data_IF_705112994689
#
_entry.id   IF_705112994689
#
_cell.length_a   1.000
_cell.length_b   1.000
_cell.length_c   1.000
_cell.angle_alpha   90.00
_cell.angle_beta   90.00
_cell.angle_gamma   90.00
#
_symmetry.space_group_name_H-M   'P 1'
#
loop_
_entity.id
_entity.type
_entity.pdbx_description
1 polymer ?
#
# COMPACT_ATOMS: atom_id res chain seq x y z
N UNK A 1 -76.22 13.65 -0.83
CA UNK A 1 -75.50 14.17 -0.46
C UNK A 1 -73.95 13.12 -0.83
N UNK A 2 -73.24 14.13 -1.22
CA UNK A 2 -72.01 12.87 -1.51
C UNK A 2 -70.99 13.04 -0.99
N UNK A 3 -69.97 12.93 -0.23
CA UNK A 3 -69.06 13.29 0.73
C UNK A 3 -67.83 12.78 0.05
N UNK A 4 -66.75 13.87 -0.65
CA UNK A 4 -66.17 13.88 -1.37
C UNK A 4 -64.78 13.03 -0.05
N UNK A 5 -63.93 12.00 -0.08
CA UNK A 5 -63.09 11.72 1.07
C UNK A 5 -61.82 12.27 0.16
N UNK A 6 -61.12 13.10 0.27
CA UNK A 6 -59.52 13.65 -0.67
C UNK A 6 -58.98 12.72 0.45
N UNK A 7 -58.34 11.79 -0.13
CA UNK A 7 -56.80 11.32 0.51
C UNK A 7 -55.86 12.13 0.38
N UNK A 8 -55.17 13.05 1.40
CA UNK A 8 -53.96 13.35 0.95
C UNK A 8 -53.15 12.21 1.05
N UNK A 9 -52.07 12.13 -0.11
CA UNK A 9 -51.09 11.30 -0.14
C UNK A 9 -50.33 11.84 0.13
N UNK A 10 -49.59 11.63 1.43
CA UNK A 10 -47.94 12.54 2.34
C UNK A 10 -46.79 11.62 1.85
N UNK A 11 -46.27 12.12 0.69
CA UNK A 11 -45.17 11.72 0.19
C UNK A 11 -44.27 11.88 1.00
N UNK A 12 -43.41 10.79 2.22
CA UNK A 12 -42.60 10.91 2.71
C UNK A 12 -41.36 10.70 1.41
N UNK A 13 -40.88 11.97 1.11
CA UNK A 13 -39.26 12.09 1.31
C UNK A 13 -38.32 11.69 2.29
N UNK A 14 -37.96 9.92 1.88
CA UNK A 14 -36.94 9.70 2.57
C UNK A 14 -35.22 10.45 1.79
N UNK A 15 -35.20 11.41 2.52
CA UNK A 15 -33.81 12.18 1.92
C UNK A 15 -32.84 10.86 2.72
N UNK A 16 -31.71 10.80 1.94
CA UNK A 16 -30.79 10.06 1.81
C UNK A 16 -30.06 10.59 2.71
N UNK A 17 -29.76 10.20 4.28
CA UNK A 17 -28.78 11.08 5.17
C UNK A 17 -26.93 10.96 4.26
N UNK A 18 -26.76 11.69 3.24
CA UNK A 18 -25.15 11.77 3.02
C UNK A 18 -24.85 12.27 4.33
N UNK A 19 -24.19 11.26 5.10
CA UNK A 19 -23.42 11.56 5.75
C UNK A 19 -22.19 11.64 5.69
N UNK A 20 -21.44 12.93 5.46
CA UNK A 20 -19.93 13.27 4.99
C UNK A 20 -19.27 12.44 5.03
N UNK A 21 -18.74 12.12 3.85
CA UNK A 21 -18.24 10.43 3.48
C UNK A 21 -16.82 10.35 4.46
N UNK A 22 -17.36 9.78 5.64
CA UNK A 22 -16.79 9.00 6.52
C UNK A 22 -16.21 7.70 5.98
N UNK A 23 -15.30 7.47 5.33
CA UNK A 23 -14.97 5.56 4.91
C UNK A 23 -14.05 4.90 5.92
N UNK A 24 -13.87 3.43 6.27
CA UNK A 24 -13.37 3.05 6.70
C UNK A 24 -12.33 1.98 5.87
N UNK A 25 -11.05 2.23 5.83
CA UNK A 25 -10.33 0.94 5.27
C UNK A 25 -9.78 -0.05 6.59
N UNK A 26 -10.80 -1.68 6.10
CA UNK A 26 -10.21 -2.44 7.20
C UNK A 26 -8.91 -2.66 7.08
N UNK A 27 -8.28 -3.09 8.15
CA UNK A 27 -6.85 -4.04 8.46
C UNK A 27 -7.15 -4.98 7.35
N UNK A 28 -5.79 -5.59 6.54
CA UNK A 28 -5.31 -6.33 6.51
C UNK A 28 -5.80 -6.14 4.72
N UNK A 29 -6.63 -5.46 4.18
CA UNK A 29 -7.05 -4.61 2.89
C UNK A 29 -5.79 -4.22 2.54
N UNK A 30 -5.06 -5.68 1.01
CA UNK A 30 -4.18 -5.58 0.31
C UNK A 30 -4.18 -4.14 -0.44
N UNK A 31 -3.24 -3.63 -0.94
CA UNK A 31 -2.25 -2.68 -2.04
C UNK A 31 -1.34 -2.46 -2.23
N UNK A 32 -1.54 -2.36 -3.70
CA UNK A 32 -0.03 -2.18 -4.41
C UNK A 32 0.94 -1.29 -4.10
N UNK A 33 2.16 -1.28 -3.99
CA UNK A 33 2.73 -0.24 -3.91
C UNK A 33 4.22 -0.58 -4.63
N UNK A 34 4.89 0.20 -5.59
CA UNK A 34 6.22 0.15 -5.90
C UNK A 34 7.36 1.10 -5.34
N UNK A 35 8.55 1.02 -5.50
CA UNK A 35 9.97 1.86 -5.01
C UNK A 35 9.92 2.52 -6.09
N UNK A 36 10.53 3.73 -5.67
CA UNK A 36 10.73 4.89 -6.56
C UNK A 36 11.88 4.40 -7.90
N UNK A 37 11.44 4.82 -9.25
CA UNK A 37 12.30 3.88 -10.03
C UNK A 37 13.48 4.49 -10.49
N UNK A 38 13.88 5.56 -9.72
CA UNK A 38 15.34 5.90 -9.85
C UNK A 38 15.86 5.36 -9.18
N UNK A 39 15.69 4.70 -7.87
CA UNK A 39 16.46 3.77 -7.15
C UNK A 39 16.92 2.82 -7.18
N UNK A 40 18.30 2.91 -7.13
CA UNK A 40 18.89 1.31 -6.67
C UNK A 40 18.68 0.65 -5.64
N UNK A 41 18.13 -0.38 -5.53
CA UNK A 41 17.86 -1.27 -3.97
C UNK A 41 18.81 -2.72 -4.35
N UNK A 42 19.98 -2.37 -3.29
CA UNK A 42 20.81 -3.52 -3.57
C UNK A 42 21.41 -3.99 -2.41
N UNK A 43 22.00 -4.83 -1.81
CA UNK A 43 22.93 -5.04 -0.58
C UNK A 43 24.16 -4.69 -0.42
N UNK A 44 24.57 -4.12 -1.99
CA UNK A 44 25.78 -3.17 -2.15
C UNK A 44 25.81 -1.98 -1.58
N UNK A 45 24.65 -1.65 -2.03
CA UNK A 45 24.20 0.28 -1.82
C UNK A 45 23.59 0.70 -0.67
N UNK A 46 22.54 -0.18 0.06
CA UNK A 46 21.88 -0.16 1.01
C UNK A 46 22.94 -0.31 2.73
N UNK A 47 22.29 0.24 3.99
CA UNK A 47 22.81 -0.34 5.28
C UNK A 47 21.08 -0.39 5.60
N UNK A 48 21.15 -1.55 6.98
CA UNK A 48 19.34 -1.20 7.44
C UNK A 48 19.54 0.44 8.59
N UNK A 49 18.31 0.51 8.85
CA UNK A 49 17.66 1.73 8.98
C UNK A 49 17.40 2.82 7.74
N UNK A 50 17.87 2.47 6.86
CA UNK A 50 17.45 3.73 5.31
C UNK A 50 16.49 3.73 5.17
N UNK A 51 15.83 4.48 5.01
CA UNK A 51 14.30 4.40 4.37
C UNK A 51 14.33 4.60 2.78
N UNK A 52 13.18 3.73 2.62
CA UNK A 52 13.56 3.92 1.00
C UNK A 52 11.82 4.11 0.61
N UNK A 53 11.98 5.21 -0.40
CA UNK A 53 10.33 5.49 -0.88
C UNK A 53 9.35 4.86 -1.89
N UNK A 54 8.60 4.69 -1.44
CA UNK A 54 7.73 4.00 -1.99
C UNK A 54 6.54 4.78 -2.47
N UNK A 55 5.47 4.20 -3.70
CA UNK A 55 4.48 4.82 -4.22
C UNK A 55 3.09 3.87 -4.55
N UNK A 56 2.06 4.06 -4.12
CA UNK A 56 0.93 3.65 -4.45
C UNK A 56 0.54 2.84 -5.66
N UNK A 57 0.73 2.05 -6.28
CA UNK A 57 0.96 1.51 -7.54
C UNK A 57 -0.60 1.89 -8.24
N UNK A 58 -1.26 1.65 -7.58
CA UNK A 58 -2.97 1.41 -7.99
C UNK A 58 -3.56 2.14 -7.05
N UNK A 59 -4.79 2.67 -7.11
CA UNK A 59 -5.57 3.59 -6.67
C UNK A 59 -6.51 2.29 -5.46
N UNK A 60 -6.47 3.08 -4.51
CA UNK A 60 -7.24 2.05 -3.07
C UNK A 60 -8.74 2.31 -3.34
N UNK A 61 -9.68 1.60 -3.70
CA UNK A 61 -11.42 1.61 -3.96
C UNK A 61 -11.70 0.91 -2.87
N UNK A 62 -12.75 1.81 -2.40
CA UNK A 62 -14.39 1.07 -1.43
C UNK A 62 -15.34 1.52 -1.18
N UNK A 63 -15.88 0.61 -2.35
CA UNK A 63 -17.64 0.77 -2.27
C UNK A 63 -17.01 1.89 -4.14
N UNK A 64 -16.62 1.23 -4.71
CA UNK A 64 -16.37 2.14 -6.02
C UNK A 64 -16.04 3.06 -6.00
N UNK A 65 -15.62 3.93 -4.71
CA UNK A 65 -15.08 5.11 -4.95
C UNK A 65 -13.55 4.69 -4.16
N UNK A 66 -13.03 6.13 -5.32
CA UNK A 66 -11.28 5.93 -4.65
C UNK A 66 -11.06 6.88 -3.55
N UNK A 67 -10.41 5.90 -2.70
CA UNK A 67 -10.31 6.57 -1.44
C UNK A 67 -8.79 7.09 -1.43
N UNK A 68 -7.83 6.16 -1.43
CA UNK A 68 -6.62 7.31 -2.28
C UNK A 68 -5.71 6.82 -3.23
N UNK A 69 -5.52 7.54 -3.82
CA UNK A 69 -5.30 7.71 -5.25
C UNK A 69 -3.62 7.10 -5.45
N UNK A 70 -3.71 6.52 -6.82
CA UNK A 70 -2.56 6.24 -7.46
C UNK A 70 -0.97 7.71 -6.97
N UNK A 71 -0.10 6.80 -6.99
CA UNK A 71 1.12 7.53 -6.56
C UNK A 71 1.12 8.44 -5.23
N UNK A 72 0.47 8.08 -4.21
CA UNK A 72 0.23 8.28 -3.32
C UNK A 72 1.70 8.02 -2.37
N UNK A 73 2.37 8.44 -1.68
CA UNK A 73 3.80 8.35 -1.21
C UNK A 73 3.74 7.89 0.36
N UNK A 74 4.86 7.10 0.29
CA UNK A 74 4.80 6.06 1.62
C UNK A 74 6.44 5.79 1.54
N UNK A 75 6.84 5.34 2.96
CA UNK A 75 8.28 4.46 3.48
C UNK A 75 7.82 3.29 3.78
N UNK A 76 9.00 2.81 3.16
CA UNK A 76 9.69 1.15 3.54
C UNK A 76 11.14 1.51 4.36
N UNK A 77 11.52 0.39 5.34
CA UNK A 77 12.87 0.50 5.85
C UNK A 77 13.39 -0.96 5.32
N UNK A 78 14.58 -0.72 5.30
CA UNK A 78 15.90 -2.15 5.17
C UNK A 78 15.80 -2.45 6.29
N UNK A 79 15.49 -3.65 7.08
CA UNK A 79 15.56 -4.06 8.03
C UNK A 79 17.00 -5.03 8.49
N UNK A 80 17.38 -5.79 7.58
CA UNK A 80 18.72 -6.45 6.85
C UNK A 80 19.31 -6.27 5.65
N UNK A 81 20.75 -6.01 5.66
CA UNK A 81 21.78 -6.35 4.30
C UNK A 81 23.06 -7.31 5.08
N UNK A 82 23.06 -7.93 4.46
CA UNK A 82 24.94 -8.82 3.84
C UNK A 82 24.88 -8.42 2.71
N UNK A 83 25.62 -7.74 2.51
CA UNK A 83 26.68 -7.96 1.26
C UNK A 83 27.12 -9.38 0.58
N UNK A 84 27.42 -9.57 -0.84
CA UNK A 84 27.74 -10.46 -1.06
C UNK A 84 29.75 -10.52 -1.05
N UNK A 85 30.01 -11.68 -0.11
CA UNK A 85 31.55 -12.01 0.63
C UNK A 85 31.80 -13.36 -0.03
N UNK A 86 32.65 -12.78 -0.36
CA UNK A 86 33.72 -13.85 -0.99
C UNK A 86 33.07 -15.29 -2.50
N UNK A 87 33.67 -16.09 -3.11
CA UNK A 87 33.14 -16.90 -4.31
C UNK A 87 32.05 -18.05 -3.15
N UNK A 88 30.58 -17.38 -3.50
CA UNK A 88 29.40 -18.86 -3.16
C UNK A 88 28.42 -18.10 -1.84
N UNK A 89 29.22 -16.65 -1.43
CA UNK A 89 28.41 -15.93 -0.59
C UNK A 89 27.34 -14.87 -0.97
N UNK A 90 26.37 -15.41 -1.25
CA UNK A 90 25.13 -14.13 -1.96
C UNK A 90 24.90 -13.19 -0.97
N UNK A 91 24.96 -12.25 -1.66
CA UNK A 91 24.25 -11.14 -0.58
C UNK A 91 22.96 -11.04 -0.52
N UNK A 92 22.30 -10.85 0.89
CA UNK A 92 20.93 -10.46 1.49
C UNK A 92 20.49 -9.28 1.76
N UNK A 93 18.72 -9.21 1.28
CA UNK A 93 18.66 -7.61 1.72
C UNK A 93 17.18 -7.46 2.29
N UNK A 94 16.54 -7.26 3.04
CA UNK A 94 15.24 -7.53 3.62
C UNK A 94 14.66 -6.26 4.23
N UNK A 95 13.47 -5.77 3.43
CA UNK A 95 12.97 -4.48 3.43
C UNK A 95 11.40 -4.96 4.36
N UNK A 96 10.89 -4.04 4.89
CA UNK A 96 9.78 -3.69 5.75
C UNK A 96 9.27 -2.47 4.76
N UNK A 97 7.57 -3.06 4.72
CA UNK A 97 6.82 -1.21 3.98
C UNK A 97 6.22 -0.82 5.25
N UNK A 98 6.22 0.11 5.66
CA UNK A 98 6.27 1.06 6.96
C UNK A 98 4.87 1.48 7.02
N UNK A 99 4.74 2.61 6.19
CA UNK A 99 3.22 3.72 6.21
C UNK A 99 3.07 4.01 4.46
N UNK A 100 1.93 4.66 4.32
CA UNK A 100 1.78 5.82 3.37
C UNK A 100 1.26 6.55 3.92
N UNK A 101 0.89 7.70 3.52
CA UNK A 101 0.42 9.29 3.11
C UNK A 101 -0.68 9.18 2.46
N UNK A 102 -2.15 9.10 2.90
CA UNK A 102 -3.13 9.36 1.88
C UNK A 102 -3.06 10.51 0.66
N UNK A 103 -3.88 10.10 -0.74
CA UNK A 103 -3.59 11.49 -1.53
C UNK A 103 -5.15 11.07 -2.09
N UNK A 104 -5.57 12.64 -2.43
CA UNK A 104 -6.85 12.99 -2.73
C UNK A 104 -7.86 13.09 -1.88
N UNK A 105 -8.91 13.32 -2.12
CA UNK A 105 -10.21 13.83 -1.19
C UNK A 105 -10.05 13.16 -0.08
N UNK A 106 -9.75 12.07 0.41
CA UNK A 106 -9.84 11.75 1.85
C UNK A 106 -8.52 11.50 2.50
N UNK A 107 -9.15 12.17 3.89
CA UNK A 107 -7.55 12.25 4.73
C UNK A 107 -7.88 11.17 5.99
N UNK A 108 -6.92 10.92 6.46
CA UNK A 108 -7.22 10.03 8.28
C UNK A 108 -7.47 11.63 8.82
N UNK A 109 -8.29 11.39 9.75
CA UNK A 109 -8.82 12.42 10.99
C UNK A 109 -7.62 13.03 11.83
N UNK A 110 -5.95 12.64 11.76
CA UNK A 110 -5.86 13.21 12.40
C UNK A 110 -4.16 13.34 11.71
N UNK A 111 -4.10 13.75 10.38
CA UNK A 111 -3.51 13.90 9.25
C UNK A 111 -1.88 12.45 9.25
N UNK A 112 -2.71 11.38 10.32
CA UNK A 112 -1.35 10.43 9.92
C UNK A 112 -0.68 9.34 8.89
N UNK A 113 -0.26 9.13 8.52
CA UNK A 113 0.72 7.80 7.99
C UNK A 113 -0.31 6.66 7.95
N UNK A 114 -0.88 5.88 6.96
CA UNK A 114 -1.39 4.43 7.00
C UNK A 114 -0.50 3.64 7.27
N UNK A 115 -0.25 2.93 8.52
CA UNK A 115 0.68 2.32 8.01
C UNK A 115 0.72 0.15 7.51
N UNK A 116 1.57 0.20 7.31
CA UNK A 116 1.43 -1.28 6.03
C UNK A 116 2.15 -2.15 7.15
N UNK A 117 1.47 -3.33 6.44
CA UNK A 117 2.23 -4.78 6.81
C UNK A 117 2.64 -5.29 5.55
N UNK A 118 4.19 -5.84 6.19
CA UNK A 118 4.17 -6.37 4.61
C UNK A 118 5.91 -6.63 4.73
N UNK A 119 6.92 -7.42 4.54
CA UNK A 119 8.14 -7.62 3.73
C UNK A 119 8.51 -8.16 2.57
N UNK A 120 9.52 -7.65 2.10
CA UNK A 120 10.24 -8.20 0.77
C UNK A 120 11.71 -8.37 1.09
N UNK A 121 12.19 -9.73 0.94
CA UNK A 121 13.11 -10.50 0.39
C UNK A 121 13.98 -10.62 -0.56
N UNK A 122 15.37 -10.67 -0.78
CA UNK A 122 15.78 -11.13 -1.63
C UNK A 122 17.14 -11.29 -1.71
N UNK A 123 17.80 -12.74 -2.19
CA UNK A 123 18.99 -13.41 -2.10
C UNK A 123 19.60 -12.80 -3.09
N UNK A 124 21.24 -12.79 -3.21
CA UNK A 124 22.02 -12.76 -4.67
C UNK A 124 21.83 -14.19 -5.23
N UNK A 125 22.35 -14.59 -6.47
CA UNK A 125 22.53 -15.76 -6.58
C UNK A 125 21.49 -16.32 -7.48
N UNK A 126 20.04 -15.72 -7.44
CA UNK A 126 19.13 -16.25 -8.50
C UNK A 126 18.21 -17.64 -7.74
N UNK A 127 17.29 -17.21 -6.98
CA UNK A 127 16.33 -18.70 -6.72
C UNK A 127 15.14 -18.30 -6.17
N UNK A 128 15.62 -17.38 -4.96
CA UNK A 128 14.53 -17.47 -3.97
C UNK A 128 14.19 -15.82 -3.90
N UNK A 129 13.54 -15.23 -4.33
CA UNK A 129 12.50 -14.11 -3.53
C UNK A 129 11.36 -14.52 -3.05
N UNK A 130 11.84 -15.01 -1.40
CA UNK A 130 10.85 -15.30 -0.35
C UNK A 130 10.13 -14.08 0.04
N UNK A 131 9.17 -13.83 -0.79
CA UNK A 131 7.78 -12.66 0.16
C UNK A 131 6.48 -13.91 -0.29
N UNK A 132 6.07 -14.31 0.75
CA UNK A 132 4.55 -15.24 1.36
C UNK A 132 3.65 -14.30 -0.03
N UNK A 133 3.80 -13.42 -0.30
CA UNK A 133 2.89 -12.47 -1.22
C UNK A 133 3.54 -12.11 -2.88
N UNK A 134 4.41 -13.03 -3.62
CA UNK A 134 4.55 -12.57 -4.59
C UNK A 134 3.76 -13.29 -5.88
N UNK A 135 3.38 -12.14 -6.96
CA UNK A 135 2.30 -12.93 -8.35
C UNK A 135 4.11 -13.02 -9.50
N UNK A 136 5.14 -12.32 -9.25
CA UNK A 136 6.35 -12.20 -10.42
C UNK A 136 7.57 -12.57 -9.70
N UNK A 137 8.25 -13.88 -10.66
CA UNK A 137 9.13 -14.05 -10.28
C UNK A 137 10.18 -13.35 -11.13
N UNK A 138 11.17 -12.40 -10.48
CA UNK A 138 12.40 -12.06 -11.35
C UNK A 138 13.51 -12.69 -11.21
N UNK A 139 14.07 -13.00 -12.21
CA UNK A 139 15.66 -13.72 -11.99
C UNK A 139 16.59 -12.96 -12.05
N UNK A 140 17.29 -12.41 -11.28
CA UNK A 140 18.59 -11.70 -10.99
C UNK A 140 19.99 -12.60 -11.06
N UNK A 141 20.40 -12.89 -12.08
CA UNK A 141 21.99 -13.38 -12.29
C UNK A 141 22.97 -12.24 -10.99
N UNK A 142 23.86 -12.62 -10.26
CA UNK A 142 24.88 -12.01 -9.25
C UNK A 142 24.94 -12.15 -8.04
N UNK A 143 25.92 -12.15 -7.29
CA UNK A 143 26.73 -12.35 -5.82
C UNK A 143 25.65 -11.19 -5.04
N UNK A 144 25.22 -10.16 -5.99
CA UNK A 144 24.47 -9.14 -4.67
C UNK A 144 22.64 -9.19 -4.41
N UNK A 145 22.28 -9.17 -3.46
CA UNK A 145 20.69 -9.13 -3.44
C UNK A 145 20.04 -7.82 -3.91
N UNK A 146 19.58 -7.74 -4.79
CA UNK A 146 18.74 -6.66 -5.59
C UNK A 146 17.04 -6.45 -5.25
N UNK A 147 15.99 -5.79 -5.62
CA UNK A 147 14.86 -5.82 -5.51
C UNK A 147 14.48 -4.58 -6.40
N UNK A 148 13.64 -5.04 -7.33
CA UNK A 148 13.47 -4.19 -8.49
C UNK A 148 12.47 -2.79 -8.43
N UNK A 149 12.72 -1.63 -8.66
CA UNK A 149 12.45 -0.72 -8.18
C UNK A 149 10.72 -0.05 -8.68
N UNK A 150 10.41 -0.73 -10.28
CA UNK A 150 9.29 -1.51 -11.01
C UNK A 150 8.26 -2.28 -10.73
N UNK A 151 8.97 -3.16 -10.19
CA UNK A 151 7.99 -4.28 -9.86
C UNK A 151 7.16 -3.91 -9.07
N UNK A 152 6.13 -4.47 -8.68
CA UNK A 152 4.42 -3.97 -7.95
C UNK A 152 4.63 -4.95 -6.54
N UNK A 153 4.23 -4.89 -5.89
CA UNK A 153 4.40 -5.33 -4.65
C UNK A 153 3.07 -5.22 -3.86
N UNK A 154 2.63 -6.59 -3.47
CA UNK A 154 1.37 -6.77 -2.52
C UNK A 154 1.44 -6.30 -1.07
N UNK A 155 1.07 -5.46 -0.32
CA UNK A 155 0.89 -5.23 0.59
C UNK A 155 0.20 -5.06 1.42
N UNK A 156 -0.49 -5.19 2.77
CA UNK A 156 -1.60 -5.13 3.42
C UNK A 156 -1.24 -3.76 4.17
N UNK A 157 -2.71 -3.07 4.33
CA UNK A 157 -3.19 -2.06 6.11
C UNK A 157 -2.55 -2.92 6.84
N UNK A 158 -1.93 -2.16 7.98
CA UNK A 158 -1.65 -3.03 9.13
C UNK A 158 -2.38 -2.68 10.11
N UNK A 159 -3.51 -1.85 9.95
CA UNK A 159 -4.43 -1.32 11.45
C UNK A 159 -5.78 -0.62 10.36
N UNK A 160 -7.13 -0.78 10.86
CA UNK A 160 -8.61 -0.38 10.14
C UNK A 160 -8.20 1.25 10.68
N UNK A 161 -8.23 1.94 9.33
CA UNK A 161 -7.98 2.86 9.21
C UNK A 161 -9.43 4.10 8.87
N UNK A 162 -9.71 5.59 9.41
CA UNK A 162 -10.97 5.85 9.14
C UNK A 162 -10.34 7.17 8.67
N UNK A 163 -10.94 7.45 7.39
CA UNK A 163 -10.70 8.68 6.64
C UNK A 163 -11.86 9.45 6.55
N UNK A 164 -12.05 10.89 6.27
CA UNK A 164 -13.06 11.79 6.07
C UNK A 164 -12.02 12.81 4.44
N UNK A 165 -13.75 13.37 4.21
CA UNK A 165 -13.37 14.21 3.08
C UNK A 165 -13.66 15.74 3.58
N UNK A 166 -13.44 15.68 5.15
CA UNK A 166 -14.22 17.42 5.50
C UNK A 166 -13.02 18.33 5.08
#
# INVERSE_FOLDING_TARGET
MRIFLTAVFALLFIVPNIQAGKVQIPEDTEVKVKFDPGMKISSKLLQPGIPLLIYLAEPVEIGGKVIIEEGAMGKAEVLEVKGASKPGKPGYLKVAFVDIKPKGEYNTLDSAAIKLKGEVESEGGGKKLLSWLFIFGLFIKGGEATLPSDAIYTVQIGETVRLSND
#
